data_IF_727931570691
#
_entry.id   IF_727931570691
#
_cell.length_a   1.000
_cell.length_b   1.000
_cell.length_c   1.000
_cell.angle_alpha   90.00
_cell.angle_beta   90.00
_cell.angle_gamma   90.00
#
_symmetry.space_group_name_H-M   'P 1'
#
loop_
_entity.id
_entity.type
_entity.pdbx_description
1 polymer ?
#
# COMPACT_ATOMS: atom_id res chain seq x y z
N UNK A 1 0.14 -1.93 22.46
CA UNK A 1 -0.53 -1.99 20.94
C UNK A 1 -0.04 -0.87 20.20
N UNK A 2 -0.11 -0.45 19.19
CA UNK A 2 0.25 1.02 18.46
C UNK A 2 -1.01 1.30 17.68
N UNK A 3 -1.48 2.52 17.59
CA UNK A 3 -2.66 3.16 16.82
C UNK A 3 -2.09 2.42 15.34
N UNK A 4 -3.12 2.22 14.46
CA UNK A 4 -3.24 1.47 13.48
C UNK A 4 -2.84 2.21 12.39
N UNK A 5 -1.76 2.18 11.38
CA UNK A 5 -1.86 2.97 10.24
C UNK A 5 -1.42 2.06 8.68
N UNK A 6 -1.78 2.97 7.90
CA UNK A 6 -1.87 2.64 6.57
C UNK A 6 -0.56 3.94 5.88
N UNK A 7 0.52 2.37 5.34
CA UNK A 7 1.66 2.89 4.61
C UNK A 7 1.30 2.71 3.04
N UNK A 8 1.35 3.41 2.57
CA UNK A 8 1.60 3.07 0.71
C UNK A 8 2.65 3.72 0.56
N UNK A 9 3.77 2.26 0.26
CA UNK A 9 4.93 2.68 -0.42
C UNK A 9 5.21 3.07 -1.51
N UNK A 10 5.85 4.23 -2.16
CA UNK A 10 6.11 4.50 -3.57
C UNK A 10 7.31 3.72 -4.30
N UNK A 11 7.13 3.81 -5.19
CA UNK A 11 8.39 2.87 -6.36
C UNK A 11 9.51 4.15 -6.11
N UNK A 12 10.48 4.57 -5.63
CA UNK A 12 11.37 5.61 -5.91
C UNK A 12 11.99 5.11 -7.23
N UNK A 13 12.47 3.86 -7.86
CA UNK A 13 13.25 3.88 -9.00
C UNK A 13 12.01 3.42 -10.13
N UNK A 14 11.59 3.89 -10.10
CA UNK A 14 10.65 3.94 -10.94
C UNK A 14 10.70 5.36 -12.64
N UNK A 15 11.15 4.85 -13.42
CA UNK A 15 11.12 6.04 -14.82
C UNK A 15 10.16 6.23 -14.81
N UNK A 16 10.24 7.75 -14.98
CA UNK A 16 9.13 9.11 -15.45
C UNK A 16 8.22 8.98 -14.31
N UNK A 17 8.36 9.00 -13.16
CA UNK A 17 7.38 9.05 -11.93
C UNK A 17 7.76 10.55 -11.49
N UNK A 18 6.42 11.24 -11.28
CA UNK A 18 6.21 12.61 -11.11
C UNK A 18 5.22 12.47 -10.19
N UNK A 19 4.62 13.79 -9.46
CA UNK A 19 3.68 14.07 -8.51
C UNK A 19 2.28 13.73 -9.37
N UNK A 20 2.14 13.99 -10.45
CA UNK A 20 0.34 13.24 -10.81
C UNK A 20 0.31 11.72 -10.54
N UNK A 21 1.24 11.32 -11.75
CA UNK A 21 1.43 10.03 -11.89
C UNK A 21 1.36 9.22 -10.56
N UNK A 22 2.39 9.64 -9.25
CA UNK A 22 2.51 9.35 -7.85
C UNK A 22 1.23 9.19 -7.08
N UNK A 23 0.32 10.10 -7.23
CA UNK A 23 -1.04 10.94 -6.25
C UNK A 23 -2.00 9.71 -7.61
N UNK A 24 -2.00 9.11 -8.90
CA UNK A 24 -2.45 8.32 -9.07
C UNK A 24 -2.19 6.72 -8.52
N UNK A 25 -1.09 6.61 -8.71
CA UNK A 25 -0.90 4.95 -7.89
C UNK A 25 -1.54 4.87 -6.21
N UNK A 26 -0.66 6.10 -5.64
CA UNK A 26 -1.49 6.17 -4.79
C UNK A 26 -3.00 6.26 -4.36
N UNK A 27 -4.02 6.96 -5.29
CA UNK A 27 -5.78 6.22 -5.29
C UNK A 27 -5.50 4.61 -5.30
N UNK A 28 -4.80 3.91 -6.63
CA UNK A 28 -4.77 2.96 -6.76
C UNK A 28 -4.42 1.94 -5.88
N UNK A 29 -3.47 2.15 -4.73
CA UNK A 29 -3.04 1.53 -3.67
C UNK A 29 -4.53 1.68 -2.66
N UNK A 30 -5.08 2.62 -2.17
CA UNK A 30 -6.04 2.59 -1.43
C UNK A 30 -7.42 2.33 -2.09
N UNK A 31 -7.56 2.22 -2.90
CA UNK A 31 -8.82 1.39 -3.74
C UNK A 31 -8.13 -0.13 -3.89
N UNK A 32 -7.45 -0.71 -3.44
CA UNK A 32 -6.77 -1.61 -3.73
C UNK A 32 -7.03 -2.33 -2.10
N UNK A 33 -6.33 -1.81 -1.04
CA UNK A 33 -6.73 -1.83 0.39
C UNK A 33 -7.88 -1.63 0.54
N UNK A 34 -9.02 -0.80 -0.01
CA UNK A 34 -10.46 -0.92 0.68
C UNK A 34 -11.19 -2.69 -0.22
N UNK A 35 -10.81 -2.70 -1.04
CA UNK A 35 -11.10 -4.37 -1.94
C UNK A 35 -10.89 -5.09 -0.90
N UNK A 36 -9.26 -5.51 -0.43
CA UNK A 36 -8.93 -5.83 0.60
C UNK A 36 -9.65 -6.16 1.97
N UNK A 37 -9.97 -5.18 2.44
CA UNK A 37 -10.65 -4.93 3.70
C UNK A 37 -11.91 -5.53 3.45
N UNK A 38 -12.89 -5.09 2.42
CA UNK A 38 -14.21 -5.49 2.10
C UNK A 38 -14.06 -7.24 1.64
N UNK A 39 -13.24 -7.79 1.12
CA UNK A 39 -12.80 -9.36 0.80
C UNK A 39 -12.89 -10.05 2.34
N UNK A 40 -11.86 -9.08 2.71
CA UNK A 40 -11.43 -10.66 4.38
C UNK A 40 -12.56 -9.90 5.03
N UNK A 41 -13.46 -9.51 5.71
CA UNK A 41 -14.77 -8.86 5.74
C UNK A 41 -15.86 -9.48 5.51
N UNK A 42 -15.74 -10.13 3.95
CA UNK A 42 -16.62 -11.28 3.48
C UNK A 42 -16.50 -12.32 4.37
N UNK A 43 -14.96 -12.62 4.02
CA UNK A 43 -14.51 -14.18 3.74
C UNK A 43 -14.59 -14.68 5.72
N UNK A 44 -14.15 -13.54 6.54
CA UNK A 44 -14.45 -13.93 7.56
C UNK A 44 -15.94 -13.96 8.29
N UNK A 45 -17.02 -13.69 7.92
CA UNK A 45 -18.60 -13.21 7.77
C UNK A 45 -18.91 -14.75 7.64
N UNK A 46 -18.50 -15.53 6.19
CA UNK A 46 -18.48 -17.07 5.46
C UNK A 46 -17.68 -17.90 6.53
N UNK A 47 -16.81 -17.56 6.97
CA UNK A 47 -15.88 -18.32 8.09
C UNK A 47 -15.23 -19.40 7.67
N UNK A 48 -14.49 -18.74 6.30
CA UNK A 48 -13.52 -19.57 5.24
C UNK A 48 -12.56 -18.87 5.70
N UNK A 49 -11.50 -20.02 6.49
CA UNK A 49 -10.03 -19.85 6.50
C UNK A 49 -9.71 -19.43 8.20
N UNK A 50 -8.83 -19.70 8.59
CA UNK A 50 -8.11 -19.05 9.92
C UNK A 50 -7.79 -17.77 9.65
N UNK A 51 -8.62 -16.59 9.65
CA UNK A 51 -8.51 -15.11 9.51
C UNK A 51 -8.29 -14.85 10.89
N UNK A 52 -7.66 -13.36 10.66
CA UNK A 52 -7.48 -12.72 11.80
C UNK A 52 -8.74 -12.01 12.55
N UNK A 53 -9.70 -12.36 13.63
CA UNK A 53 -10.53 -11.34 13.48
C UNK A 53 -10.53 -9.90 14.09
N UNK A 54 -9.43 -9.86 14.61
CA UNK A 54 -8.91 -8.45 14.95
C UNK A 54 -8.72 -7.63 14.00
N UNK A 55 -8.51 -7.76 12.88
CA UNK A 55 -8.41 -7.07 11.64
C UNK A 55 -9.04 -6.16 11.34
N UNK A 56 -10.46 -6.77 11.66
CA UNK A 56 -11.58 -5.95 10.97
C UNK A 56 -11.55 -4.89 12.32
N UNK A 57 -11.66 -4.96 13.52
CA UNK A 57 -11.34 -3.81 14.79
C UNK A 57 -10.57 -2.85 14.60
N UNK A 58 -9.50 -3.46 13.92
CA UNK A 58 -8.38 -2.36 13.89
C UNK A 58 -8.09 -1.41 12.67
N UNK A 59 -9.29 -1.93 11.45
CA UNK A 59 -9.68 -1.26 10.36
C UNK A 59 -10.45 -0.24 11.11
N UNK A 60 -11.60 -0.67 12.09
CA UNK A 60 -12.77 0.38 12.81
C UNK A 60 -11.58 1.30 13.82
N UNK A 61 -10.82 1.10 14.21
CA UNK A 61 -9.99 1.90 14.78
C UNK A 61 -9.28 3.05 14.15
N UNK A 62 -8.37 2.70 12.88
CA UNK A 62 -8.05 3.35 12.14
C UNK A 62 -8.98 4.18 11.68
N UNK A 63 -10.41 3.81 10.59
CA UNK A 63 -11.02 5.00 10.46
C UNK A 63 -11.56 5.88 11.31
N UNK A 64 -11.99 5.16 12.81
CA UNK A 64 -12.70 6.23 13.57
C UNK A 64 -11.94 7.52 13.73
N UNK A 65 -13.34 8.24 14.43
CA UNK A 65 -13.28 9.50 14.83
C UNK A 65 -13.20 10.71 13.24
N UNK A 66 -12.30 10.58 12.40
CA UNK A 66 -11.55 11.21 11.77
C UNK A 66 -12.31 10.75 10.36
N UNK A 67 -12.66 9.48 9.81
CA UNK A 67 -13.42 9.01 8.66
C UNK A 67 -12.18 8.32 7.69
N UNK A 68 -10.66 8.90 7.55
CA UNK A 68 -9.73 8.64 6.56
C UNK A 68 -8.87 7.56 7.13
N UNK A 69 -8.92 7.82 8.53
CA UNK A 69 -7.78 6.57 9.04
C UNK A 69 -6.18 7.72 8.79
N UNK A 70 -5.07 7.56 9.60
CA UNK A 70 -3.59 8.01 9.74
C UNK A 70 -3.13 7.17 8.32
N UNK A 71 -2.58 7.97 7.36
CA UNK A 71 -2.13 7.21 5.94
C UNK A 71 -0.51 7.89 5.78
N UNK A 72 0.63 7.29 5.52
CA UNK A 72 2.00 8.21 5.39
C UNK A 72 2.53 7.28 4.12
N UNK A 73 2.79 8.16 3.59
CA UNK A 73 3.95 7.79 2.04
C UNK A 73 5.04 7.67 2.21
N UNK A 74 5.74 6.63 1.53
CA UNK A 74 6.87 5.88 1.88
C UNK A 74 7.34 6.42 0.48
N UNK A 75 9.05 6.02 0.53
CA UNK A 75 9.15 5.49 -0.76
C UNK A 75 10.58 4.68 -1.02
N UNK A 76 10.50 3.76 -1.74
CA UNK A 76 11.78 2.62 -1.57
C UNK A 76 11.86 1.90 -2.63
N UNK A 77 12.93 1.49 -3.52
CA UNK A 77 13.33 0.68 -4.17
C UNK A 77 12.58 -0.63 -4.58
N UNK A 78 12.27 -0.88 -6.09
CA UNK A 78 11.59 -2.32 -6.06
C UNK A 78 12.05 -3.76 -5.34
N UNK A 79 13.15 -3.32 -5.33
CA UNK A 79 14.10 -4.45 -4.75
C UNK A 79 13.85 -4.87 -3.06
N UNK A 80 13.10 -3.53 -2.49
CA UNK A 80 12.80 -3.79 -1.28
C UNK A 80 11.74 -4.01 -1.27
N UNK A 81 10.52 -4.03 -2.08
CA UNK A 81 9.42 -4.38 -1.47
C UNK A 81 9.00 -5.73 -1.41
N UNK A 82 9.80 -7.07 -1.34
CA UNK A 82 9.39 -8.31 -1.18
C UNK A 82 10.19 -8.42 0.45
N UNK A 83 10.96 -7.35 1.26
CA UNK A 83 11.61 -7.26 2.50
C UNK A 83 10.46 -6.79 3.44
N UNK A 84 9.69 -5.85 2.69
CA UNK A 84 8.65 -4.84 3.45
C UNK A 84 7.74 -5.89 3.67
N UNK A 85 6.82 -6.75 2.38
CA UNK A 85 5.63 -7.30 2.66
C UNK A 85 6.03 -8.80 3.77
N UNK A 86 7.36 -9.17 3.71
CA UNK A 86 7.46 -10.08 4.76
C UNK A 86 7.77 -9.66 6.02
N UNK A 87 8.06 -8.20 6.44
CA UNK A 87 7.68 -7.68 7.67
C UNK A 87 6.67 -7.27 8.12
N UNK A 88 5.01 -7.15 7.32
CA UNK A 88 4.14 -6.90 7.46
C UNK A 88 2.92 -7.57 7.42
N UNK A 89 2.17 -7.67 7.89
CA UNK A 89 1.26 -8.84 7.99
C UNK A 89 0.06 -8.50 6.76
N UNK A 90 -0.17 -7.83 6.75
CA UNK A 90 -1.32 -7.34 5.53
C UNK A 90 -0.79 -6.15 5.31
N UNK A 91 -0.17 -6.85 3.52
CA UNK A 91 0.38 -5.91 2.56
C UNK A 91 -0.37 -6.37 1.56
N UNK A 92 -0.04 -5.46 0.30
CA UNK A 92 0.48 -5.85 -1.37
C UNK A 92 0.74 -5.00 -2.52
N UNK A 93 1.19 -5.86 -3.43
CA UNK A 93 1.06 -4.65 -4.15
C UNK A 93 0.65 -4.07 -5.90
N UNK A 94 0.84 -2.92 -5.50
CA UNK A 94 -0.33 -2.18 -6.78
C UNK A 94 0.75 -2.77 -8.19
N UNK A 95 0.36 -3.36 -9.41
CA UNK A 95 0.45 -4.03 -10.49
C UNK A 95 -0.16 -2.78 -11.35
N UNK A 96 0.37 -1.78 -11.83
CA UNK A 96 -0.73 -1.06 -12.62
C UNK A 96 -0.38 -1.60 -14.40
N UNK A 97 -1.12 -2.37 -15.48
CA UNK A 97 -1.13 -2.81 -15.81
C UNK A 97 -0.48 -1.64 -17.21
N UNK A 98 -0.92 -0.33 -17.48
CA UNK A 98 -0.86 0.75 -18.29
C UNK A 98 -0.12 1.25 -17.48
N UNK A 99 0.70 1.60 -17.31
CA UNK A 99 1.67 2.62 -16.43
C UNK A 99 2.18 3.03 -17.92
N UNK A 100 1.58 5.02 -18.05
CA UNK A 100 2.36 5.27 -19.30
C UNK A 100 3.94 6.03 -18.84
N UNK A 101 4.37 6.03 -19.79
CA UNK A 101 6.08 6.32 -20.20
C UNK A 101 6.17 6.98 -21.76
N UNK A 102 7.09 8.08 -21.51
CA UNK A 102 7.76 8.70 -22.74
C UNK A 102 8.93 8.07 -22.95
N UNK A 103 9.47 7.60 -24.19
CA UNK A 103 10.25 7.27 -24.56
C UNK A 103 10.73 8.37 -25.27
N UNK A 104 12.57 8.43 -25.60
CA UNK A 104 13.24 9.37 -26.50
C UNK A 104 12.56 10.40 -27.21
N UNK A 105 11.76 10.08 -28.09
CA UNK A 105 11.16 10.68 -28.93
C UNK A 105 9.74 11.55 -28.22
N UNK A 106 9.62 11.33 -27.22
CA UNK A 106 8.58 11.87 -26.34
C UNK A 106 7.23 11.12 -27.16
N UNK A 107 6.86 9.99 -27.61
CA UNK A 107 6.01 9.09 -27.70
C UNK A 107 5.81 8.64 -26.25
N UNK A 108 4.17 8.74 -25.99
CA UNK A 108 3.55 7.58 -25.07
C UNK A 108 2.98 6.29 -25.60
N UNK A 109 3.61 5.39 -24.14
CA UNK A 109 3.76 4.52 -24.32
C UNK A 109 2.92 3.26 -23.40
N UNK A 110 2.64 2.37 -22.96
CA UNK A 110 2.29 1.86 -21.55
C UNK A 110 2.58 0.72 -21.64
N UNK A 111 3.10 0.62 -19.81
CA UNK A 111 3.65 -0.84 -19.71
C UNK A 111 3.37 -1.73 -18.46
N UNK A 112 3.20 -2.80 -17.96
CA UNK A 112 2.69 -2.89 -16.73
C UNK A 112 4.02 -3.04 -15.63
N UNK A 113 3.89 -2.69 -15.01
CA UNK A 113 4.38 -2.05 -13.46
C UNK A 113 4.38 -2.58 -12.33
N UNK A 114 5.09 -2.73 -11.46
CA UNK A 114 4.99 -2.47 -9.83
C UNK A 114 4.90 -1.56 -9.39
N UNK A 115 3.71 -0.51 -8.84
CA UNK A 115 4.18 1.08 -8.88
C UNK A 115 4.71 1.20 -7.62
N UNK A 116 4.14 0.66 -6.63
CA UNK A 116 3.64 0.71 -4.95
C UNK A 116 3.52 -0.66 -4.63
N UNK A 117 3.01 -0.29 -3.19
CA UNK A 117 2.13 -1.28 -2.66
C UNK A 117 1.80 -0.69 -1.36
N UNK A 118 0.77 -0.91 -0.71
CA UNK A 118 -0.23 -0.86 0.55
C UNK A 118 0.44 -1.80 1.97
N UNK A 119 1.01 -0.91 3.04
CA UNK A 119 0.97 -2.23 4.32
C UNK A 119 0.27 -1.34 5.50
N UNK A 120 -0.56 -2.08 5.60
CA UNK A 120 -1.50 -1.87 7.12
C UNK A 120 -0.32 -2.37 8.45
N UNK A 121 -0.22 -1.27 9.41
CA UNK A 121 0.95 -1.78 10.30
C UNK A 121 0.02 -1.20 11.72
N UNK A 122 -0.09 -2.62 12.41
CA UNK A 122 -0.98 -2.67 13.92
C UNK A 122 0.08 -3.16 15.27
N UNK A 123 1.24 -3.39 14.71
CA UNK A 123 2.24 -3.83 15.87
C UNK A 123 3.48 -3.15 16.12
N UNK A 124 4.45 -3.21 17.05
CA UNK A 124 5.59 -2.24 17.16
C UNK A 124 6.62 -2.58 16.33
N UNK A 125 6.48 -4.53 16.31
CA UNK A 125 7.44 -4.97 14.87
C UNK A 125 7.58 -4.23 13.46
N UNK A 126 6.22 -3.94 13.11
CA UNK A 126 5.97 -3.84 11.64
C UNK A 126 5.88 -2.57 11.62
N UNK A 127 5.54 -1.38 13.13
CA UNK A 127 6.12 -0.06 12.58
C UNK A 127 8.04 0.24 12.75
N UNK A 128 8.43 -0.48 13.58
CA UNK A 128 10.05 -0.23 13.44
C UNK A 128 10.48 -0.21 12.36
N UNK A 129 10.12 -1.75 11.63
CA UNK A 129 10.47 -2.10 10.29
C UNK A 129 9.77 -1.09 9.43
N UNK A 130 9.10 -0.61 9.36
CA UNK A 130 8.69 0.64 8.56
C UNK A 130 9.41 1.91 8.24
N UNK A 131 9.80 2.17 9.73
CA UNK A 131 10.76 2.91 9.83
C UNK A 131 12.10 3.12 9.03
N UNK A 132 12.59 2.53 8.81
CA UNK A 132 13.84 2.30 7.77
C UNK A 132 13.48 3.02 6.52
N UNK A 133 12.35 3.57 6.12
CA UNK A 133 12.38 4.09 4.67
C UNK A 133 11.65 5.57 4.90
N UNK A 134 12.12 6.34 3.85
CA UNK A 134 12.13 7.69 3.69
C UNK A 134 10.35 8.25 3.44
N UNK A 135 9.94 9.33 3.62
CA UNK A 135 8.91 9.68 3.54
C UNK A 135 9.09 10.08 2.15
N UNK A 136 7.97 10.03 1.08
CA UNK A 136 7.98 9.94 -0.17
C UNK A 136 7.82 11.66 -0.41
N UNK A 137 8.72 12.05 -0.96
CA UNK A 137 8.58 13.50 -1.11
C UNK A 137 7.59 14.42 -2.01
#
# INVERSE_FOLDING_TARGET
>A
MIEPRLYIVMREDLWDMNPGKGMAQAAHAQAMFDDYVSKYANDLYMKEVDLDPDFIDKIRDWRGGRGFGVTTVLSAPLGDFDNISMGVEHNDFVEDPTYPYRNYYKQMFTRSEVTCMWAFVTRYEELDHMKQWKLHP
#
